data_IF_715858627456
#
_entry.id   IF_715858627456
#
_cell.length_a   1.000
_cell.length_b   1.000
_cell.length_c   1.000
_cell.angle_alpha   90.00
_cell.angle_beta   90.00
_cell.angle_gamma   90.00
#
_symmetry.space_group_name_H-M   'P 1'
#
loop_
_entity.id
_entity.type
_entity.pdbx_description
1 polymer ?
#
# COMPACT_ATOMS: atom_id res chain seq x y z
N UNK A 1 -68.96 -21.83 -53.83
CA UNK A 1 -69.57 -22.62 -52.69
C UNK A 1 -69.12 -21.87 -51.61
N UNK A 2 -70.34 -20.68 -51.19
CA UNK A 2 -70.89 -21.07 -50.15
C UNK A 2 -70.56 -22.03 -49.11
N UNK A 3 -70.67 -21.59 -47.83
CA UNK A 3 -70.90 -20.70 -46.77
C UNK A 3 -71.33 -22.05 -45.10
N UNK A 4 -71.19 -21.99 -44.34
CA UNK A 4 -71.25 -21.44 -43.42
C UNK A 4 -70.83 -22.53 -42.08
N UNK A 5 -69.89 -21.71 -41.07
CA UNK A 5 -71.14 -21.51 -39.95
C UNK A 5 -69.74 -21.47 -38.66
N UNK A 6 -70.09 -20.01 -37.69
CA UNK A 6 -70.02 -19.99 -36.20
C UNK A 6 -68.79 -20.71 -35.13
N UNK A 7 -68.95 -19.51 -34.11
CA UNK A 7 -69.32 -18.11 -33.66
C UNK A 7 -68.49 -18.12 -32.39
N UNK A 8 -68.26 -16.57 -32.04
CA UNK A 8 -68.18 -16.13 -30.40
C UNK A 8 -67.13 -16.14 -30.03
N UNK A 9 -66.33 -15.51 -29.47
CA UNK A 9 -66.87 -13.85 -28.12
C UNK A 9 -65.70 -13.58 -27.61
N UNK A 10 -64.93 -12.40 -28.06
CA UNK A 10 -64.76 -11.28 -26.81
C UNK A 10 -63.22 -11.70 -26.24
N UNK A 11 -62.02 -10.60 -25.96
CA UNK A 11 -62.16 -10.02 -24.75
C UNK A 11 -60.83 -8.77 -25.60
N UNK A 12 -60.65 -7.68 -25.99
CA UNK A 12 -60.30 -6.47 -25.03
C UNK A 12 -58.94 -6.33 -24.70
N UNK A 13 -58.59 -5.06 -24.85
CA UNK A 13 -56.86 -4.71 -24.96
C UNK A 13 -56.24 -5.44 -23.43
N UNK A 14 -55.14 -5.18 -23.58
CA UNK A 14 -53.66 -4.96 -22.70
C UNK A 14 -52.55 -4.87 -23.60
N UNK A 15 -52.01 -3.07 -23.30
CA UNK A 15 -50.79 -2.88 -23.30
C UNK A 15 -49.88 -3.46 -22.99
N UNK A 16 -48.59 -4.04 -23.54
CA UNK A 16 -47.39 -4.09 -23.01
C UNK A 16 -46.65 -2.62 -22.93
N UNK A 17 -46.91 -2.19 -21.96
CA UNK A 17 -45.72 -1.33 -21.35
C UNK A 17 -44.69 -1.69 -21.25
N UNK A 18 -43.46 -2.04 -21.14
CA UNK A 18 -41.98 -2.09 -20.69
C UNK A 18 -40.96 -2.89 -21.55
N UNK A 19 -40.04 -2.13 -21.75
CA UNK A 19 -38.81 -2.51 -22.30
C UNK A 19 -38.02 -1.73 -22.48
N UNK A 20 -36.78 -1.31 -21.93
CA UNK A 20 -35.76 -0.82 -22.01
C UNK A 20 -35.53 0.23 -20.55
N UNK A 21 -35.07 -0.85 -19.57
CA UNK A 21 -34.38 -0.64 -18.25
C UNK A 21 -33.74 -1.79 -17.70
N UNK A 22 -32.36 -2.09 -18.52
CA UNK A 22 -31.45 -2.91 -17.91
C UNK A 22 -30.32 -3.38 -18.56
N UNK A 23 -29.52 -2.43 -18.46
CA UNK A 23 -28.46 -2.28 -19.16
C UNK A 23 -27.66 -1.32 -18.09
N UNK A 24 -26.60 -1.63 -17.07
CA UNK A 24 -25.46 -1.03 -16.03
C UNK A 24 -25.71 -1.44 -14.67
N UNK A 25 -25.38 -2.60 -14.78
CA UNK A 25 -24.65 -2.97 -13.47
C UNK A 25 -23.37 -4.19 -13.23
N UNK A 26 -22.76 -4.39 -14.42
CA UNK A 26 -22.15 -4.97 -14.17
C UNK A 26 -20.40 -4.29 -14.47
N UNK A 27 -19.71 -3.69 -13.38
CA UNK A 27 -18.36 -3.19 -13.41
C UNK A 27 -18.35 -2.74 -11.86
N UNK A 28 -18.12 -3.61 -10.80
CA UNK A 28 -17.64 -3.16 -9.98
C UNK A 28 -17.42 -3.89 -9.07
N UNK A 29 -16.98 -5.08 -9.87
CA UNK A 29 -16.29 -6.35 -9.26
C UNK A 29 -14.28 -5.34 -9.50
N UNK A 30 -13.56 -4.83 -8.31
CA UNK A 30 -12.51 -4.44 -8.51
C UNK A 30 -12.27 -2.63 -8.42
N UNK A 31 -13.04 -2.20 -7.84
CA UNK A 31 -12.30 -0.80 -6.97
C UNK A 31 -11.64 -0.86 -5.93
N UNK A 32 -10.09 -0.14 -6.07
CA UNK A 32 -9.72 -0.02 -4.95
C UNK A 32 -10.29 0.09 -3.98
N UNK A 33 -10.45 -0.73 -2.78
CA UNK A 33 -11.13 -0.77 -1.84
C UNK A 33 -10.10 1.07 -1.04
N UNK A 34 -11.03 2.06 -0.53
CA UNK A 34 -10.45 3.23 -0.33
C UNK A 34 -9.44 2.87 0.88
N UNK A 35 -8.19 3.21 0.84
CA UNK A 35 -7.45 3.13 2.32
C UNK A 35 -8.08 3.70 3.57
N UNK A 36 -8.24 3.07 4.76
CA UNK A 36 -8.99 3.67 5.65
C UNK A 36 -8.26 3.39 6.68
N UNK A 37 -7.53 4.40 7.60
CA UNK A 37 -7.27 4.73 8.66
C UNK A 37 -8.89 4.74 10.09
N UNK A 38 -8.17 4.66 11.11
CA UNK A 38 -9.26 4.85 12.08
C UNK A 38 -9.40 6.62 12.20
N UNK A 39 -10.42 6.47 12.21
CA UNK A 39 -11.70 8.01 12.36
C UNK A 39 -10.98 8.94 12.98
N UNK A 40 -10.10 8.37 14.49
CA UNK A 40 -10.10 9.53 15.70
C UNK A 40 -8.15 9.56 15.40
N UNK A 41 -7.57 9.72 15.00
CA UNK A 41 -6.09 9.70 14.96
C UNK A 41 -5.76 10.52 13.55
N UNK A 42 -5.74 11.57 14.30
CA UNK A 42 -5.18 13.02 13.85
C UNK A 42 -6.47 13.99 13.31
N UNK A 43 -6.21 15.23 12.41
CA UNK A 43 -4.88 16.14 12.97
C UNK A 43 -5.27 16.72 14.43
N UNK A 44 -4.23 17.21 14.81
CA UNK A 44 -4.78 18.03 16.05
C UNK A 44 -3.14 18.37 16.90
N UNK A 45 -3.05 18.83 18.10
CA UNK A 45 -1.81 18.51 18.92
C UNK A 45 -2.42 17.62 19.96
N UNK A 46 -0.85 16.55 19.99
CA UNK A 46 -1.17 15.61 20.85
C UNK A 46 -2.38 14.56 20.36
N UNK A 47 -1.96 14.33 18.60
CA UNK A 47 -2.91 13.62 18.14
C UNK A 47 -2.76 11.71 18.11
N UNK A 48 -1.24 11.70 18.92
CA UNK A 48 -0.76 10.26 19.50
C UNK A 48 -1.12 9.67 20.06
N UNK A 49 -1.90 10.52 21.09
CA UNK A 49 -2.19 10.58 22.02
C UNK A 49 -4.10 9.98 22.09
N UNK A 50 -4.69 9.75 21.45
CA UNK A 50 -5.67 9.87 21.44
C UNK A 50 -6.10 8.84 20.12
N UNK A 51 -5.07 8.55 19.44
CA UNK A 51 -5.43 7.36 18.32
C UNK A 51 -5.34 5.69 18.75
N UNK A 52 -6.04 5.07 18.27
CA UNK A 52 -6.81 3.78 19.05
C UNK A 52 -5.76 2.54 18.39
N UNK A 53 -5.77 1.61 18.70
CA UNK A 53 -5.02 0.26 18.18
C UNK A 53 -6.21 0.31 16.49
N UNK A 54 -5.47 -0.61 15.99
CA UNK A 54 -5.91 -1.05 14.83
C UNK A 54 -5.38 -1.45 13.29
N UNK A 55 -5.80 -1.59 12.18
CA UNK A 55 -5.45 -2.48 10.85
C UNK A 55 -5.23 -1.11 9.88
N UNK A 56 -4.44 -0.53 9.74
CA UNK A 56 -4.28 0.44 8.15
C UNK A 56 -4.22 -0.71 6.91
N UNK A 57 -5.14 -0.21 6.16
CA UNK A 57 -4.40 -1.03 4.82
C UNK A 57 -4.48 0.07 3.50
N UNK A 58 -3.92 -0.39 2.67
CA UNK A 58 -3.75 0.62 1.35
C UNK A 58 -2.85 -0.22 0.45
N UNK A 59 -2.83 0.28 -0.48
CA UNK A 59 -2.00 -0.24 -1.93
C UNK A 59 -0.71 0.55 -1.71
N UNK A 60 0.64 0.14 -1.91
CA UNK A 60 1.94 0.95 -1.91
C UNK A 60 2.34 0.71 -3.18
N UNK A 61 3.60 1.20 -3.73
CA UNK A 61 4.35 1.46 -4.80
C UNK A 61 6.16 1.52 -4.26
N UNK A 62 6.83 0.71 -3.89
CA UNK A 62 8.15 0.22 -4.45
C UNK A 62 8.71 0.88 -5.43
N UNK A 63 9.94 1.99 -4.96
CA UNK A 63 10.79 2.28 -6.09
C UNK A 63 12.25 2.17 -5.70
N UNK A 64 12.80 0.93 -6.42
CA UNK A 64 13.85 0.21 -5.43
C UNK A 64 15.28 -0.01 -6.70
N UNK A 65 16.62 0.67 -5.79
CA UNK A 65 17.52 1.08 -7.32
C UNK A 65 18.34 0.07 -6.40
N UNK A 66 18.38 -1.24 -7.59
CA UNK A 66 18.88 -2.76 -7.09
C UNK A 66 20.34 -3.35 -7.91
N UNK A 67 21.46 -3.11 -7.10
CA UNK A 67 22.66 -2.97 -7.32
C UNK A 67 23.17 -4.78 -7.06
N UNK A 68 22.71 -5.68 -8.24
CA UNK A 68 23.17 -7.02 -8.24
C UNK A 68 24.36 -7.60 -9.09
N UNK A 69 25.38 -8.57 -8.31
CA UNK A 69 26.64 -8.75 -9.16
C UNK A 69 26.05 -10.32 -10.09
N UNK A 70 24.87 -10.25 -10.16
CA UNK A 70 24.17 -11.09 -10.98
C UNK A 70 23.14 -10.66 -12.09
N UNK A 71 22.63 -11.80 -13.02
CA UNK A 71 21.27 -11.40 -13.88
C UNK A 71 20.10 -12.22 -12.47
N UNK A 72 19.00 -11.05 -12.35
CA UNK A 72 18.13 -12.09 -11.08
C UNK A 72 17.30 -13.22 -12.43
N UNK A 73 17.02 -13.14 -13.62
CA UNK A 73 16.21 -13.81 -14.24
C UNK A 73 16.94 -15.31 -14.76
N UNK A 74 18.43 -15.07 -14.93
CA UNK A 74 19.50 -16.15 -15.59
C UNK A 74 20.20 -17.04 -14.41
N UNK A 75 20.59 -15.97 -13.60
CA UNK A 75 21.38 -16.58 -12.47
C UNK A 75 23.03 -15.85 -12.62
N UNK A 76 22.99 -15.97 -13.72
CA UNK A 76 24.72 -15.58 -14.36
C UNK A 76 24.99 -14.41 -13.43
N UNK A 77 26.49 -14.43 -13.25
CA UNK A 77 27.59 -13.74 -12.60
C UNK A 77 27.75 -12.27 -13.72
N UNK A 78 27.19 -11.31 -13.15
CA UNK A 78 27.46 -10.07 -13.75
C UNK A 78 28.92 -9.52 -13.94
N UNK A 79 29.71 -9.28 -15.06
CA UNK A 79 30.99 -8.93 -15.35
C UNK A 79 31.35 -6.91 -14.75
N UNK A 80 29.91 -6.14 -14.55
CA UNK A 80 29.92 -5.41 -14.00
C UNK A 80 28.37 -5.27 -12.67
N UNK A 81 28.48 -4.87 -11.56
CA UNK A 81 27.15 -4.42 -11.08
C UNK A 81 26.50 -4.00 -11.63
N UNK A 82 25.09 -4.25 -12.37
CA UNK A 82 23.96 -3.52 -12.50
C UNK A 82 22.97 -2.54 -11.99
N UNK A 83 22.73 -1.57 -11.58
CA UNK A 83 21.92 -0.86 -11.01
C UNK A 83 20.78 -0.53 -12.24
N UNK A 84 19.95 -0.88 -11.31
CA UNK A 84 18.11 -0.95 -11.66
C UNK A 84 17.41 -0.28 -11.02
N UNK A 85 16.61 0.55 -11.61
CA UNK A 85 15.15 0.96 -11.00
C UNK A 85 14.37 -0.25 -10.94
N UNK A 86 13.87 -0.52 -10.01
CA UNK A 86 12.49 -1.51 -10.28
C UNK A 86 11.52 -0.98 -9.20
N UNK A 87 10.28 -0.89 -10.17
CA UNK A 87 8.98 -0.17 -9.13
C UNK A 87 8.16 -1.82 -9.10
N UNK A 88 7.47 -1.82 -7.60
CA UNK A 88 6.72 -2.79 -7.59
C UNK A 88 5.33 -2.28 -7.03
N UNK A 89 4.44 -2.96 -7.26
CA UNK A 89 3.12 -2.48 -6.19
C UNK A 89 2.50 -3.18 -6.13
N UNK A 90 1.21 -3.06 -4.69
CA UNK A 90 0.72 -4.23 -4.04
C UNK A 90 -0.06 -3.79 -3.05
N UNK A 91 -0.84 -4.70 -2.54
CA UNK A 91 -1.05 -4.54 -0.89
C UNK A 91 0.14 -4.24 -0.02
N UNK A 92 -0.61 -3.64 1.31
CA UNK A 92 0.43 -2.97 2.50
C UNK A 92 -0.77 -3.98 3.46
N UNK A 93 -0.56 -4.08 4.83
CA UNK A 93 -1.20 -4.09 5.76
C UNK A 93 -0.30 -3.42 6.99
N UNK A 94 -0.77 -2.89 7.86
CA UNK A 94 -0.16 -2.51 9.06
C UNK A 94 -0.90 -2.36 10.18
N UNK A 95 -0.03 -3.14 11.19
CA UNK A 95 -1.02 -3.10 12.28
C UNK A 95 -0.42 -1.83 13.33
N UNK A 96 -1.40 -1.37 14.01
CA UNK A 96 -0.97 -0.29 14.96
C UNK A 96 -1.30 -0.67 16.26
N UNK A 97 -0.46 -0.30 17.34
CA UNK A 97 -0.90 -0.30 18.90
C UNK A 97 -1.59 0.70 18.85
N UNK A 98 -2.29 0.63 20.47
CA UNK A 98 -2.12 1.51 21.46
C UNK A 98 -0.99 2.29 21.72
N UNK A 99 -1.21 3.85 22.26
CA UNK A 99 0.01 4.83 22.55
C UNK A 99 0.31 4.40 23.68
N UNK A 100 1.16 4.68 24.01
CA UNK A 100 2.62 4.27 25.20
C UNK A 100 3.16 5.44 25.24
N UNK A 101 3.60 5.59 26.43
CA UNK A 101 4.53 6.75 27.11
C UNK A 101 5.74 6.46 26.46
N UNK A 102 6.24 5.50 26.16
CA UNK A 102 7.77 4.78 25.94
C UNK A 102 8.02 3.46 25.56
N UNK A 103 8.57 2.99 24.22
CA UNK A 103 8.89 1.66 24.65
C UNK A 103 10.11 1.75 24.67
N UNK A 104 10.58 0.27 25.79
CA UNK A 104 11.75 0.38 26.74
C UNK A 104 12.28 -1.10 25.85
N UNK A 105 13.77 -0.82 25.79
CA UNK A 105 13.81 -1.83 25.47
C UNK A 105 13.59 -3.37 24.56
N UNK A 106 13.21 -2.83 23.85
CA UNK A 106 12.52 -3.24 22.38
C UNK A 106 13.87 -4.27 21.64
N UNK A 107 13.61 -5.31 20.98
CA UNK A 107 14.95 -6.02 20.71
C UNK A 107 15.73 -5.46 18.92
N UNK A 108 14.65 -5.28 18.53
CA UNK A 108 14.70 -4.51 16.87
C UNK A 108 14.25 -2.51 16.84
N UNK A 109 14.04 -1.92 18.05
CA UNK A 109 13.46 -0.74 18.17
C UNK A 109 14.00 0.29 18.86
N UNK A 110 14.96 -0.69 19.94
CA UNK A 110 15.43 -0.02 21.49
C UNK A 110 14.52 1.11 22.05
N UNK A 111 14.89 2.10 22.83
CA UNK A 111 14.09 2.73 23.28
C UNK A 111 13.67 4.17 22.67
N UNK A 112 12.20 3.85 22.55
CA UNK A 112 11.31 5.36 21.91
C UNK A 112 10.65 5.90 22.82
N UNK A 113 10.55 7.18 22.55
CA UNK A 113 9.70 8.14 23.80
C UNK A 113 10.70 8.28 25.03
N UNK A 114 9.96 9.32 26.06
CA UNK A 114 10.40 9.58 27.23
C UNK A 114 9.22 9.17 27.98
N UNK A 115 9.73 8.32 29.20
CA UNK A 115 8.90 8.50 30.32
C UNK A 115 8.31 9.11 31.02
N UNK A 116 7.44 10.10 30.84
CA UNK A 116 7.15 11.59 31.47
C UNK A 116 5.39 11.40 31.49
N UNK A 117 5.11 10.42 31.48
CA UNK A 117 3.53 10.64 31.72
C UNK A 117 2.62 10.56 30.22
N UNK A 118 3.14 11.19 29.08
CA UNK A 118 2.34 11.66 27.77
C UNK A 118 2.50 10.46 27.10
N UNK A 119 1.36 9.75 26.27
CA UNK A 119 1.47 8.79 25.74
C UNK A 119 1.95 9.35 23.84
N UNK A 120 3.17 9.98 23.90
CA UNK A 120 3.46 10.20 22.36
C UNK A 120 4.61 8.93 22.03
N UNK A 121 4.29 7.66 22.06
CA UNK A 121 4.61 6.77 21.16
C UNK A 121 3.55 5.36 21.03
N UNK A 122 3.45 4.92 19.28
CA UNK A 122 2.57 3.90 18.99
C UNK A 122 3.64 3.32 18.24
N UNK A 123 3.67 2.34 18.76
CA UNK A 123 4.26 1.09 18.07
C UNK A 123 3.73 0.10 16.59
N UNK A 124 4.15 0.21 15.89
CA UNK A 124 3.70 -0.36 14.32
C UNK A 124 4.29 -1.24 13.66
N UNK A 125 3.60 -2.21 12.67
CA UNK A 125 4.07 -3.14 12.69
C UNK A 125 3.80 -3.25 10.78
N UNK A 126 4.28 -3.42 9.81
CA UNK A 126 3.84 -4.27 8.62
C UNK A 126 4.38 -5.75 8.38
N UNK A 127 2.84 -6.41 8.73
CA UNK A 127 2.99 -7.81 8.92
C UNK A 127 2.76 -8.01 7.63
N UNK A 128 1.93 -7.68 6.50
CA UNK A 128 1.46 -7.84 5.43
C UNK A 128 2.02 -6.99 4.29
N UNK A 129 3.08 -7.39 3.34
CA UNK A 129 3.34 -6.76 2.28
C UNK A 129 3.43 -7.65 1.43
N UNK A 130 2.72 -7.21 -0.03
CA UNK A 130 3.09 -8.14 -1.29
C UNK A 130 3.05 -7.06 -2.36
N UNK A 131 4.21 -6.92 -2.76
CA UNK A 131 4.29 -6.45 -3.87
C UNK A 131 4.85 -6.79 -5.22
N UNK A 132 4.64 -6.57 -6.63
CA UNK A 132 4.87 -7.56 -7.50
C UNK A 132 5.39 -6.12 -8.53
N UNK A 133 6.76 -6.74 -8.88
CA UNK A 133 7.41 -5.99 -10.08
C UNK A 133 7.46 -6.43 -11.21
N UNK A 134 8.28 -6.30 -12.09
CA UNK A 134 8.77 -6.43 -13.68
C UNK A 134 9.11 -8.41 -13.52
N UNK A 135 8.56 -9.10 -14.08
CA UNK A 135 9.46 -10.34 -14.83
C UNK A 135 8.92 -11.21 -13.93
N UNK A 136 7.51 -10.65 -13.09
CA UNK A 136 7.10 -11.90 -11.81
C UNK A 136 7.91 -11.64 -10.11
N UNK A 137 9.11 -11.03 -10.33
CA UNK A 137 9.40 -10.52 -9.15
C UNK A 137 8.69 -10.14 -8.10
N UNK A 138 8.59 -10.59 -6.84
CA UNK A 138 7.69 -10.69 -5.59
C UNK A 138 9.00 -9.55 -4.48
N UNK A 139 8.13 -8.84 -3.51
CA UNK A 139 8.69 -8.44 -2.90
C UNK A 139 8.06 -8.68 -1.63
N UNK A 140 7.99 -9.22 -0.43
CA UNK A 140 7.04 -9.65 0.63
C UNK A 140 7.75 -9.31 1.90
N UNK A 141 7.18 -9.07 3.17
CA UNK A 141 7.24 -8.05 4.19
C UNK A 141 6.42 -8.46 4.84
N UNK A 142 6.86 -8.98 6.36
CA UNK A 142 5.97 -9.33 7.67
C UNK A 142 5.55 -10.77 7.51
N UNK A 143 4.97 -11.08 8.86
CA UNK A 143 5.07 -12.51 8.93
C UNK A 143 3.67 -12.63 9.06
N UNK A 144 2.74 -12.56 8.73
CA UNK A 144 1.10 -12.67 8.61
C UNK A 144 0.42 -12.10 9.97
N UNK A 145 1.38 -11.86 10.89
CA UNK A 145 0.11 -11.81 12.07
C UNK A 145 0.44 -10.77 12.76
N UNK A 146 -0.33 -9.56 12.55
CA UNK A 146 -0.10 -8.25 13.22
C UNK A 146 -0.37 -8.29 14.69
N UNK A 147 0.64 -8.56 15.56
CA UNK A 147 0.28 -8.39 16.93
C UNK A 147 1.76 -7.71 17.65
N UNK A 148 2.79 -7.16 16.89
CA UNK A 148 3.73 -6.07 17.67
C UNK A 148 4.57 -7.37 17.91
N UNK A 149 4.66 -8.74 17.99
CA UNK A 149 5.40 -9.28 18.55
C UNK A 149 6.21 -9.97 17.47
N UNK A 150 7.83 -10.07 17.74
CA UNK A 150 7.97 -11.35 16.88
C UNK A 150 7.74 -12.59 16.91
N UNK A 151 7.10 -13.06 16.42
CA UNK A 151 6.41 -14.51 16.80
C UNK A 151 7.48 -15.54 16.54
N UNK A 152 8.66 -15.42 16.15
CA UNK A 152 9.92 -16.50 16.25
C UNK A 152 9.78 -17.39 15.08
N UNK A 153 8.48 -17.62 14.30
CA UNK A 153 8.79 -18.16 12.91
C UNK A 153 9.98 -18.10 12.20
N UNK A 154 10.67 -18.65 12.71
CA UNK A 154 12.14 -18.20 11.61
C UNK A 154 12.07 -19.00 10.23
N UNK A 155 12.34 -18.49 9.30
CA UNK A 155 12.47 -16.86 9.20
C UNK A 155 11.54 -15.54 9.32
N UNK A 156 11.10 -15.24 10.49
CA UNK A 156 10.76 -14.27 10.49
C UNK A 156 10.69 -12.62 9.89
N UNK A 157 10.07 -12.64 9.31
CA UNK A 157 10.07 -11.30 8.45
C UNK A 157 8.90 -10.29 9.31
N UNK A 158 8.93 -10.62 10.72
CA UNK A 158 8.51 -9.29 11.76
C UNK A 158 8.89 -8.27 11.31
N UNK A 159 8.21 -7.00 10.96
CA UNK A 159 8.90 -5.55 10.53
C UNK A 159 7.86 -4.46 11.47
N UNK A 160 8.60 -3.90 12.51
CA UNK A 160 7.84 -3.51 13.39
C UNK A 160 8.88 -1.57 12.90
N UNK A 161 7.24 -1.30 13.04
CA UNK A 161 8.11 0.20 13.20
C UNK A 161 7.47 1.19 14.44
N UNK A 162 7.43 2.63 14.44
CA UNK A 162 7.09 3.41 15.56
C UNK A 162 6.56 4.83 14.72
N UNK A 163 5.32 5.32 15.28
CA UNK A 163 4.94 6.66 14.97
C UNK A 163 5.29 7.11 16.45
N UNK A 164 5.93 8.42 16.07
CA UNK A 164 6.90 9.02 17.42
C UNK A 164 6.15 10.80 17.50
N UNK A 165 5.72 11.57 18.42
CA UNK A 165 5.28 12.70 18.52
C UNK A 165 6.77 13.38 18.03
N UNK A 166 6.59 14.28 17.34
CA UNK A 166 7.62 15.62 17.70
C UNK A 166 8.22 16.08 18.94
N UNK A 167 9.32 16.26 19.71
CA UNK A 167 9.27 17.29 20.45
C UNK A 167 9.36 18.48 20.46
N UNK A 168 8.83 19.34 20.62
CA UNK A 168 8.39 20.80 20.56
C UNK A 168 7.33 20.65 20.04
N UNK A 169 6.56 20.13 18.65
CA UNK A 169 5.50 20.07 18.27
C UNK A 169 4.27 19.10 18.11
N UNK A 170 3.64 19.30 19.27
CA UNK A 170 3.01 17.80 19.26
C UNK A 170 1.83 17.55 17.85
N UNK A 171 1.42 18.94 17.42
CA UNK A 171 0.67 18.37 16.13
C UNK A 171 1.27 17.29 14.82
N UNK A 172 2.61 16.92 15.39
CA UNK A 172 2.99 16.37 14.30
C UNK A 172 4.27 15.08 14.69
N UNK A 173 4.15 13.78 14.36
CA UNK A 173 4.84 12.39 14.19
C UNK A 173 6.03 12.19 13.86
N UNK A 174 6.85 12.25 14.19
CA UNK A 174 8.16 10.62 13.13
C UNK A 174 7.84 9.80 13.11
N UNK A 175 7.80 8.82 11.81
CA UNK A 175 7.84 7.65 11.36
C UNK A 175 8.33 6.82 10.64
N UNK A 176 8.99 5.80 11.30
CA UNK A 176 9.81 4.70 10.37
C UNK A 176 9.35 3.15 11.08
N UNK A 177 9.81 2.08 10.19
CA UNK A 177 10.38 0.98 9.81
C UNK A 177 11.61 0.49 9.95
N UNK A 178 11.44 -0.35 11.00
CA UNK A 178 12.82 -1.73 10.44
C UNK A 178 12.09 -2.98 9.82
N UNK A 179 12.51 -2.96 8.17
CA UNK A 179 11.99 -3.82 7.30
C UNK A 179 12.89 -4.74 7.18
N UNK A 180 11.83 -6.02 7.44
CA UNK A 180 13.03 -7.80 7.00
C UNK A 180 11.90 -8.02 5.79
N UNK A 181 12.53 -8.22 4.56
CA UNK A 181 11.91 -8.74 3.40
C UNK A 181 12.62 -9.53 2.46
N UNK A 182 11.30 -10.45 1.70
CA UNK A 182 12.01 -11.04 1.02
C UNK A 182 11.52 -10.66 -0.83
N UNK A 183 12.99 -10.76 -1.26
CA UNK A 183 12.57 -11.21 -2.84
C UNK A 183 12.85 -12.24 -3.26
N UNK A 184 10.94 -12.95 -3.53
CA UNK A 184 11.15 -14.30 -4.31
C UNK A 184 10.61 -13.71 -6.34
N UNK A 185 10.82 -15.42 -7.07
CA UNK A 185 11.15 -15.10 -7.97
C UNK A 185 12.33 -14.67 -8.73
N UNK A 186 13.40 -14.82 -8.18
CA UNK A 186 15.06 -14.69 -9.10
C UNK A 186 15.27 -16.09 -9.00
N UNK A 187 16.56 -16.30 -9.96
CA UNK A 187 16.98 -17.48 -10.58
C UNK A 187 18.06 -17.78 -9.36
N UNK A 188 18.55 -17.67 -8.12
CA UNK A 188 19.22 -17.97 -7.03
C UNK A 188 18.14 -18.38 -5.89
N UNK A 189 16.61 -18.28 -6.24
CA UNK A 189 15.75 -18.50 -5.21
C UNK A 189 15.17 -17.08 -4.65
N UNK A 190 14.83 -17.56 -3.67
CA UNK A 190 14.19 -16.50 -2.70
C UNK A 190 15.84 -15.28 -2.27
N UNK A 191 15.32 -14.04 -1.96
CA UNK A 191 16.48 -13.28 -1.87
C UNK A 191 16.38 -12.37 -0.50
N UNK A 192 17.03 -12.03 0.72
CA UNK A 192 16.51 -11.57 1.58
C UNK A 192 17.54 -10.76 2.16
N UNK A 193 17.22 -9.89 3.26
CA UNK A 193 17.95 -9.20 4.04
C UNK A 193 18.42 -9.07 5.02
N UNK A 194 19.57 -9.49 5.79
CA UNK A 194 19.67 -9.60 7.29
C UNK A 194 20.10 -9.06 7.99
N UNK A 195 19.82 -7.71 7.83
CA UNK A 195 20.06 -6.60 9.28
C UNK A 195 18.67 -5.53 8.23
N UNK A 196 17.76 -5.32 8.90
CA UNK A 196 16.20 -4.32 8.60
C UNK A 196 16.77 -3.49 8.16
N UNK A 197 16.18 -3.10 6.55
CA UNK A 197 15.82 -1.74 6.19
C UNK A 197 15.51 -0.63 6.75
N UNK A 198 16.07 0.30 7.42
CA UNK A 198 15.30 1.91 7.62
C UNK A 198 14.74 2.42 7.09
N UNK A 199 13.48 2.08 6.64
CA UNK A 199 12.51 3.35 5.98
C UNK A 199 11.61 4.06 6.96
N UNK A 200 12.57 5.69 6.63
CA UNK A 200 11.57 6.85 7.27
C UNK A 200 11.01 7.37 7.00
N UNK A 201 9.45 7.77 7.34
CA UNK A 201 8.59 8.92 6.59
C UNK A 201 9.56 10.45 6.23
N UNK A 202 9.59 10.25 4.78
CA UNK A 202 9.67 11.65 4.43
C UNK A 202 9.61 13.68 4.89
N UNK A 203 8.74 12.98 5.79
CA UNK A 203 7.75 14.03 6.49
C UNK A 203 7.18 13.83 7.71
N UNK A 204 6.92 14.98 8.48
CA UNK A 204 6.04 14.82 9.69
C UNK A 204 4.84 14.49 9.46
N UNK A 205 4.25 13.75 10.23
CA UNK A 205 2.71 12.67 10.14
C UNK A 205 1.62 13.94 10.74
N UNK A 206 0.58 14.51 10.56
CA UNK A 206 -0.17 15.27 11.23
C UNK A 206 -1.30 14.35 11.12
N UNK A 207 -1.26 12.76 11.19
CA UNK A 207 -2.12 12.02 11.43
C UNK A 207 -1.89 10.45 10.73
N UNK A 208 -2.81 9.39 10.63
CA UNK A 208 -2.33 8.39 10.19
C UNK A 208 -2.76 8.40 8.79
N UNK A 209 -2.01 7.92 7.92
CA UNK A 209 -2.27 7.60 6.50
C UNK A 209 -3.24 7.16 6.34
N UNK A 210 -4.31 6.81 5.07
CA UNK A 210 -3.79 7.70 4.28
C UNK A 210 -5.19 9.09 4.32
N UNK A 211 -5.50 9.22 5.39
CA UNK A 211 -6.87 9.97 5.71
C UNK A 211 -7.33 11.27 5.70
N UNK A 212 -5.68 11.91 6.51
CA UNK A 212 -5.80 13.70 6.30
C UNK A 212 -4.18 13.88 6.15
N UNK A 213 -4.16 14.60 5.38
CA UNK A 213 -2.79 15.35 5.03
C UNK A 213 -2.76 16.60 5.08
N UNK A 214 -2.43 17.24 6.42
CA UNK A 214 -1.75 18.43 6.33
C UNK A 214 -0.44 17.93 6.73
N UNK A 215 0.25 18.33 5.85
CA UNK A 215 1.96 17.69 6.13
C UNK A 215 2.76 18.99 7.14
N UNK A 216 3.74 18.65 7.85
CA UNK A 216 4.85 18.58 8.35
C UNK A 216 5.69 19.06 7.07
N UNK A 217 6.99 19.75 7.67
CA UNK A 217 8.36 20.29 6.39
C UNK A 217 8.95 18.68 6.34
N UNK A 218 9.50 18.98 5.12
CA UNK A 218 9.96 17.94 4.52
C UNK A 218 11.39 17.50 5.26
N UNK A 219 11.76 16.66 5.92
CA UNK A 219 12.55 16.31 7.20
C UNK A 219 14.33 15.51 6.31
N UNK A 220 14.15 15.19 5.06
CA UNK A 220 14.75 14.80 3.70
C UNK A 220 15.48 13.25 4.46
N UNK A 221 15.66 12.74 3.99
CA UNK A 221 16.95 11.65 2.85
C UNK A 221 15.94 11.05 2.28
N UNK A 222 15.05 11.66 1.50
CA UNK A 222 14.43 11.13 -0.09
C UNK A 222 14.92 12.21 -0.91
N UNK A 223 14.72 11.46 -2.07
CA UNK A 223 14.86 12.79 -3.11
C UNK A 223 13.53 13.56 -2.98
N UNK A 224 13.48 14.68 -3.29
CA UNK A 224 11.65 15.54 -3.72
C UNK A 224 10.43 14.46 -4.22
N UNK A 225 9.79 13.88 -3.72
CA UNK A 225 8.47 13.31 -4.49
C UNK A 225 7.44 14.15 -4.42
N UNK A 226 6.54 13.45 -5.22
CA UNK A 226 5.29 14.73 -5.66
C UNK A 226 4.40 14.05 -4.96
N UNK A 227 4.10 13.29 -3.86
CA UNK A 227 3.59 12.24 -3.57
C UNK A 227 3.35 12.51 -2.14
N UNK A 228 2.38 12.36 -1.17
CA UNK A 228 1.97 13.16 0.05
C UNK A 228 2.95 12.37 1.08
N UNK A 229 2.78 11.34 1.00
CA UNK A 229 3.96 10.58 2.02
C UNK A 229 4.53 9.37 1.15
N UNK A 230 6.11 9.27 1.38
CA UNK A 230 7.36 8.55 1.56
C UNK A 230 7.58 7.84 2.70
N UNK A 231 8.09 6.71 2.53
CA UNK A 231 9.15 6.14 3.40
C UNK A 231 10.61 6.04 2.39
N UNK A 232 11.43 6.40 3.33
CA UNK A 232 12.57 6.05 2.07
C UNK A 232 13.86 5.14 2.87
N UNK A 233 13.98 4.38 2.30
CA UNK A 233 15.33 3.49 2.73
C UNK A 233 16.63 4.01 2.83
N UNK A 234 17.79 3.45 3.13
CA UNK A 234 19.28 3.45 2.85
C UNK A 234 19.65 2.47 2.26
N UNK A 235 20.67 1.94 2.38
CA UNK A 235 21.34 0.35 1.73
C UNK A 235 21.13 -0.39 2.49
N UNK A 236 20.93 -1.24 1.72
CA UNK A 236 21.18 -3.00 2.63
C UNK A 236 21.43 -4.17 1.31
N UNK A 237 21.71 -4.57 2.03
CA UNK A 237 22.65 -6.20 1.69
C UNK A 237 21.62 -7.11 1.37
N UNK A 238 21.74 -7.68 0.12
CA UNK A 238 20.68 -8.77 -0.12
C UNK A 238 21.38 -10.41 -0.41
N UNK A 239 21.62 -11.22 0.31
CA UNK A 239 21.69 -12.94 0.79
C UNK A 239 20.77 -13.99 0.19
N UNK A 240 21.52 -14.66 -0.93
CA UNK A 240 20.50 -15.91 -1.04
C UNK A 240 21.45 -16.98 -0.36
N UNK A 241 20.56 -17.80 -0.17
CA UNK A 241 20.43 -19.43 0.69
C UNK A 241 21.84 -19.97 -0.11
N UNK A 242 22.95 -20.45 1.32
CA UNK A 242 24.26 -21.30 0.54
C UNK A 242 23.60 -22.37 0.10
N UNK A 243 24.90 -22.97 0.27
CA UNK A 243 25.08 -24.43 -0.62
C UNK A 243 23.67 -25.79 -0.35
N UNK A 244 23.47 -25.51 1.13
CA UNK A 244 22.66 -25.88 1.59
C UNK A 244 20.81 -25.82 1.08
N UNK A 245 20.78 -24.86 0.78
CA UNK A 245 19.60 -24.23 0.17
C UNK A 245 18.76 -23.38 1.62
N UNK A 246 19.20 -23.40 2.43
CA UNK A 246 18.98 -23.26 3.57
C UNK A 246 19.44 -21.45 3.90
N UNK A 247 18.87 -20.72 4.66
CA UNK A 247 19.14 -19.74 5.13
C UNK A 247 19.75 -19.76 6.91
N UNK A 248 20.50 -18.46 7.11
CA UNK A 248 21.04 -18.46 8.90
C UNK A 248 22.00 -19.26 9.13
N UNK A 249 22.19 -20.42 8.13
CA UNK A 249 23.19 -22.01 8.15
C UNK A 249 24.32 -21.13 8.66
N UNK A 250 24.81 -19.99 7.93
CA UNK A 250 26.31 -19.15 8.32
C UNK A 250 27.19 -19.57 6.82
N UNK A 251 26.24 -19.81 5.38
CA UNK A 251 26.68 -20.41 4.33
C UNK A 251 26.36 -19.42 3.03
N UNK A 252 25.26 -18.61 3.94
CA UNK A 252 24.74 -17.38 2.77
C UNK A 252 25.34 -16.53 2.18
N UNK A 253 25.47 -15.96 1.26
CA UNK A 253 25.97 -15.67 0.10
C UNK A 253 25.50 -14.26 -0.18
N UNK A 254 26.51 -13.28 -0.20
CA UNK A 254 25.67 -11.93 -0.46
C UNK A 254 25.95 -11.94 -2.18
N UNK A 255 24.70 -11.55 -2.18
CA UNK A 255 24.53 -11.91 -4.06
C UNK A 255 24.41 -9.85 -4.54
N UNK A 256 24.10 -8.97 -3.79
CA UNK A 256 23.82 -7.72 -3.98
C UNK A 256 23.51 -7.02 -3.33
N UNK A 257 22.80 -5.92 -3.64
CA UNK A 257 22.16 -4.82 -2.58
C UNK A 257 21.04 -3.78 -3.22
N UNK A 258 20.09 -3.52 -2.29
CA UNK A 258 19.40 -2.31 -2.30
C UNK A 258 20.26 -1.14 -2.02
N UNK A 259 20.62 -0.02 -3.55
CA UNK A 259 21.29 1.17 -2.90
C UNK A 259 20.31 1.94 -2.24
N UNK A 260 19.14 2.41 -2.81
CA UNK A 260 18.27 3.13 -2.07
C UNK A 260 16.74 2.58 -2.38
N UNK A 261 15.55 2.73 -1.63
CA UNK A 261 14.11 2.50 -2.07
C UNK A 261 13.38 3.57 -1.76
N UNK A 262 12.15 3.77 -2.27
CA UNK A 262 11.56 4.63 -1.73
C UNK A 262 9.55 3.85 -1.67
N UNK A 263 8.62 3.66 -0.88
CA UNK A 263 7.78 3.29 -0.52
C UNK A 263 6.94 4.46 -0.29
N UNK A 264 5.66 4.27 -1.44
CA UNK A 264 4.95 5.64 -1.51
C UNK A 264 2.99 4.75 -1.30
N UNK A 265 2.63 5.91 -0.52
CA UNK A 265 1.07 5.14 -0.31
C UNK A 265 0.55 5.32 -1.34
N UNK A 266 -0.40 4.80 -2.67
CA UNK A 266 -1.02 4.75 -3.29
C UNK A 266 -2.45 5.09 -2.84
N UNK A 267 -2.83 6.27 -2.48
CA UNK A 267 -3.64 6.89 -2.33
C UNK A 267 -4.84 7.00 -3.71
N UNK A 268 -6.26 5.78 -3.78
CA UNK A 268 -7.02 5.92 -4.80
C UNK A 268 -7.06 7.37 -5.65
N UNK A 269 -7.08 7.47 -6.42
CA UNK A 269 -7.56 9.02 -7.01
C UNK A 269 -9.21 9.25 -6.68
N UNK A 270 -9.29 10.05 -6.22
CA UNK A 270 -11.15 10.08 -5.64
C UNK A 270 -11.82 10.60 -6.84
N UNK A 271 -12.21 9.08 -7.24
CA UNK A 271 -13.13 8.31 -8.60
C UNK A 271 -14.44 9.66 -9.24
N UNK A 272 -14.37 11.19 -8.26
CA UNK A 272 -15.21 12.14 -8.63
C UNK A 272 -14.08 12.62 -9.53
N UNK A 273 -13.28 12.71 -9.73
CA UNK A 273 -12.53 13.33 -11.31
C UNK A 273 -13.19 12.43 -12.86
N UNK A 274 -12.96 11.24 -12.22
CA UNK A 274 -13.60 10.67 -13.45
C UNK A 274 -14.90 10.54 -14.01
N UNK A 275 -15.63 10.39 -12.88
CA UNK A 275 -16.97 10.40 -12.97
C UNK A 275 -17.59 11.96 -13.18
N UNK A 276 -17.20 13.06 -13.06
CA UNK A 276 -17.40 14.21 -13.32
C UNK A 276 -16.99 14.73 -14.57
N UNK A 277 -16.00 13.69 -15.23
CA UNK A 277 -15.26 14.39 -16.72
C UNK A 277 -16.41 13.11 -17.76
N UNK A 278 -17.07 11.86 -16.94
CA UNK A 278 -17.95 10.89 -17.88
C UNK A 278 -19.07 11.82 -17.78
N UNK A 279 -19.66 12.55 -16.15
CA UNK A 279 -21.33 13.05 -16.56
C UNK A 279 -21.38 14.34 -17.47
N UNK A 280 -19.98 15.04 -17.38
CA UNK A 280 -19.86 16.24 -18.56
C UNK A 280 -19.71 15.82 -19.60
N UNK A 281 -19.04 14.75 -19.92
CA UNK A 281 -19.45 14.56 -21.72
C UNK A 281 -20.72 13.62 -21.89
N UNK A 282 -21.22 13.56 -20.98
CA UNK A 282 -22.90 12.31 -21.22
C UNK A 282 -23.88 13.65 -21.36
N UNK A 283 -23.20 14.61 -20.36
CA UNK A 283 -24.55 15.87 -20.72
C UNK A 283 -24.10 16.75 -21.93
N UNK A 284 -22.79 16.77 -22.50
CA UNK A 284 -22.49 17.67 -23.87
C UNK A 284 -23.06 16.91 -24.98
N UNK A 285 -23.15 15.74 -25.44
CA UNK A 285 -23.50 14.65 -25.69
C UNK A 285 -25.10 14.58 -26.13
N UNK A 286 -25.72 14.92 -24.88
CA UNK A 286 -27.39 14.62 -24.50
C UNK A 286 -27.54 15.77 -25.23
N UNK A 287 -27.00 16.75 -24.66
CA UNK A 287 -27.58 17.70 -25.25
C UNK A 287 -28.04 18.25 -27.30
N UNK A 288 -26.53 17.82 -27.48
CA UNK A 288 -26.63 17.48 -29.69
C UNK A 288 -27.71 17.01 -30.19
N UNK A 289 -28.21 16.30 -29.22
CA UNK A 289 -29.49 15.32 -30.38
C UNK A 289 -30.63 15.99 -29.46
N UNK A 290 -30.95 16.84 -28.60
CA UNK A 290 -32.79 17.57 -28.36
C UNK A 290 -32.41 18.40 -29.09
N UNK A 291 -31.34 18.82 -29.74
CA UNK A 291 -31.22 20.27 -30.57
C UNK A 291 -31.72 20.37 -32.27
N UNK A 292 -31.51 18.71 -32.59
CA UNK A 292 -31.29 18.38 -33.85
C UNK A 292 -32.94 17.74 -34.02
N UNK A 293 -33.58 17.37 -32.96
CA UNK A 293 -35.26 16.99 -32.86
C UNK A 293 -36.05 17.78 -33.15
N UNK A 294 -35.90 19.15 -32.95
CA UNK A 294 -36.89 20.43 -32.96
C UNK A 294 -36.65 21.15 -34.40
N UNK A 295 -36.14 20.15 -35.36
CA UNK A 295 -35.80 20.87 -36.76
C UNK A 295 -36.49 19.79 -37.53
N UNK A 296 -37.64 18.95 -37.52
CA UNK A 296 -38.81 18.40 -38.34
C UNK A 296 -40.19 18.54 -38.52
#
# INVERSE_FOLDING_TARGET
>A
MKNTFLSKTIFSQATPVLGAVALSAIALVGMPQSAKAADTCGPGNDWVDKCTSGTDWFNSNAYIDLWLNFDPQTGNPLSTPFGTQLKFSGPTHIFRGDPVDAIIGHPLLGNRGTINQHLDVIQTEIFDLQLTGPGGLKLIAGDGIGNLQDDQVHPSLYSPGVIIEQPGNSALADSFFNVFFELQGTALGPLRNMNPAILTANRGLAGIPPDKFTHGPEINPCPPQPFPIAYCGGPVDLWAAGADGEFWTNDDINVGRIHSETHEIAIPEPSTAAASIFVGLAAMFGLKRRQQSNKS
#
